data_IF_295539072922
#
_entry.id   IF_295539072922
#
_cell.length_a   1.000
_cell.length_b   1.000
_cell.length_c   1.000
_cell.angle_alpha   90.00
_cell.angle_beta   90.00
_cell.angle_gamma   90.00
#
_symmetry.space_group_name_H-M   'P 1'
#
loop_
_entity.id
_entity.type
_entity.pdbx_description
1 polymer ?
#
# COMPACT_ATOMS: atom_id res chain seq x y z
N UNK A 1 21.66 -26.19 -14.54
CA UNK A 1 20.27 -25.85 -13.90
C UNK A 1 19.80 -24.49 -14.21
N UNK A 2 20.38 -23.36 -14.40
CA UNK A 2 19.87 -22.24 -14.98
C UNK A 2 19.24 -22.12 -16.96
N UNK A 3 19.99 -22.42 -17.28
CA UNK A 3 20.07 -23.11 -18.90
C UNK A 3 18.74 -23.73 -19.38
N UNK A 4 18.49 -25.31 -17.96
CA UNK A 4 17.52 -26.21 -18.44
C UNK A 4 16.00 -25.48 -18.16
N UNK A 5 16.00 -24.49 -17.45
CA UNK A 5 14.52 -23.88 -17.04
C UNK A 5 14.51 -22.53 -18.03
N UNK A 6 15.11 -21.81 -18.92
CA UNK A 6 15.42 -20.81 -19.19
C UNK A 6 14.52 -21.08 -20.64
N UNK A 7 13.11 -20.62 -20.86
CA UNK A 7 12.85 -20.79 -22.55
C UNK A 7 12.87 -19.85 -23.28
N UNK A 8 13.56 -20.05 -24.63
CA UNK A 8 13.57 -18.78 -25.25
C UNK A 8 12.66 -17.93 -25.53
N UNK A 9 13.46 -16.63 -25.42
CA UNK A 9 12.77 -15.20 -25.39
C UNK A 9 12.24 -14.97 -24.10
N UNK A 10 12.82 -15.23 -23.04
CA UNK A 10 12.58 -15.33 -21.43
C UNK A 10 14.13 -14.58 -20.70
N UNK A 11 13.63 -13.66 -20.12
CA UNK A 11 14.69 -12.76 -19.39
C UNK A 11 15.55 -13.59 -18.29
N UNK A 12 16.17 -13.20 -17.78
CA UNK A 12 16.55 -13.90 -16.47
C UNK A 12 17.06 -12.36 -15.58
N UNK A 13 15.82 -12.30 -14.24
CA UNK A 13 15.97 -11.77 -13.27
C UNK A 13 17.02 -11.53 -12.33
N UNK A 14 18.08 -11.13 -12.59
CA UNK A 14 18.94 -11.03 -11.29
C UNK A 14 18.77 -9.89 -10.30
N UNK A 15 19.04 -10.93 -9.02
CA UNK A 15 19.10 -9.50 -7.55
C UNK A 15 20.27 -9.17 -7.38
N UNK A 16 21.08 -9.69 -8.34
CA UNK A 16 22.89 -9.16 -7.71
C UNK A 16 23.52 -8.74 -8.94
N UNK A 17 24.40 -7.50 -8.84
CA UNK A 17 24.94 -7.16 -10.15
C UNK A 17 26.53 -7.88 -10.67
N UNK A 18 26.47 -8.60 -9.33
CA UNK A 18 27.85 -9.61 -9.96
C UNK A 18 27.26 -10.78 -10.54
N UNK A 19 26.33 -11.36 -9.75
CA UNK A 19 25.88 -12.55 -10.81
C UNK A 19 25.02 -12.27 -12.28
N UNK A 20 24.98 -11.03 -12.21
CA UNK A 20 23.80 -10.70 -13.68
C UNK A 20 24.79 -10.77 -14.57
N UNK A 21 26.35 -9.90 -14.16
CA UNK A 21 27.62 -10.01 -14.62
C UNK A 21 28.14 -11.52 -14.86
N UNK A 22 27.91 -11.84 -14.37
CA UNK A 22 28.32 -13.69 -14.36
C UNK A 22 28.19 -14.67 -14.80
N UNK A 23 26.69 -14.38 -14.97
CA UNK A 23 25.58 -15.24 -15.41
C UNK A 23 25.77 -14.49 -17.18
N UNK A 24 26.11 -13.25 -17.49
CA UNK A 24 25.99 -12.76 -19.09
C UNK A 24 27.19 -13.65 -19.94
N UNK A 25 28.47 -13.50 -18.77
CA UNK A 25 29.62 -13.98 -19.73
C UNK A 25 30.05 -15.29 -19.50
N UNK A 26 29.26 -16.00 -18.66
CA UNK A 26 29.36 -17.72 -19.05
C UNK A 26 28.52 -17.94 -19.38
N UNK A 27 27.17 -17.38 -18.92
CA UNK A 27 25.97 -18.55 -19.65
C UNK A 27 25.75 -18.02 -20.85
N UNK A 28 25.88 -16.51 -21.41
CA UNK A 28 25.91 -15.99 -22.48
C UNK A 28 23.76 -15.62 -22.61
N UNK A 29 23.40 -15.53 -21.00
CA UNK A 29 22.17 -15.08 -21.01
C UNK A 29 21.68 -13.95 -20.26
N UNK A 30 21.18 -12.57 -21.18
CA UNK A 30 20.59 -11.37 -20.77
C UNK A 30 20.12 -11.14 -19.78
N UNK A 31 20.36 -10.45 -18.80
CA UNK A 31 19.64 -10.66 -17.33
C UNK A 31 19.40 -9.10 -16.82
N UNK A 32 18.04 -9.37 -16.55
CA UNK A 32 17.75 -8.04 -15.90
C UNK A 32 18.00 -8.26 -14.83
N UNK A 33 18.54 -6.22 -14.53
CA UNK A 33 19.06 -5.32 -13.48
C UNK A 33 18.71 -3.87 -13.16
N UNK A 34 16.92 -3.77 -12.54
CA UNK A 34 16.76 -3.19 -12.18
C UNK A 34 15.96 -2.91 -11.37
N UNK A 35 15.80 -1.58 -10.93
CA UNK A 35 15.21 -0.94 -9.44
C UNK A 35 14.11 -2.12 -9.57
N UNK A 36 12.72 -2.29 -10.18
CA UNK A 36 11.61 -3.29 -9.98
C UNK A 36 12.39 -4.89 -9.47
N UNK A 37 13.35 -5.09 -10.36
CA UNK A 37 14.39 -6.47 -9.99
C UNK A 37 14.49 -6.39 -8.74
N UNK A 38 15.45 -5.25 -8.15
CA UNK A 38 15.64 -5.19 -6.59
C UNK A 38 14.31 -5.32 -5.81
N UNK A 39 13.35 -4.70 -5.89
CA UNK A 39 11.64 -4.37 -5.12
C UNK A 39 11.58 -6.25 -5.01
N UNK A 40 11.34 -7.01 -6.48
CA UNK A 40 10.67 -8.11 -6.29
C UNK A 40 11.90 -8.98 -5.18
N UNK A 41 13.23 -9.21 -5.84
CA UNK A 41 13.97 -9.85 -4.80
C UNK A 41 13.99 -9.49 -3.47
N UNK A 42 13.55 -8.27 -3.02
CA UNK A 42 13.41 -8.11 -1.74
C UNK A 42 12.34 -8.70 -0.98
N UNK A 43 11.33 -8.69 -2.05
CA UNK A 43 9.68 -9.37 -1.17
C UNK A 43 9.92 -10.72 -1.05
N UNK A 44 10.54 -11.41 -2.19
CA UNK A 44 10.62 -13.00 -2.46
C UNK A 44 11.87 -13.11 -1.04
N UNK A 45 12.89 -12.17 -0.86
CA UNK A 45 13.92 -12.85 0.60
C UNK A 45 12.99 -12.48 1.82
N UNK A 46 11.63 -11.60 2.29
CA UNK A 46 10.95 -11.15 3.14
C UNK A 46 10.14 -12.08 3.53
N UNK A 47 9.30 -13.22 1.88
CA UNK A 47 8.74 -14.41 2.00
C UNK A 47 9.22 -15.41 2.12
N UNK A 48 10.63 -15.31 1.86
CA UNK A 48 11.74 -17.28 2.27
C UNK A 48 10.79 -18.02 3.13
N UNK A 49 11.12 -17.06 4.20
CA UNK A 49 11.02 -17.97 5.75
C UNK A 49 9.31 -18.76 5.75
N UNK A 50 8.33 -18.33 5.05
CA UNK A 50 6.73 -18.83 4.84
C UNK A 50 6.78 -19.68 3.40
N UNK A 51 8.21 -20.20 2.92
CA UNK A 51 7.80 -20.60 1.68
C UNK A 51 9.18 -22.43 1.73
N UNK A 52 10.45 -21.89 2.33
CA UNK A 52 11.25 -22.81 2.94
C UNK A 52 11.04 -23.00 4.22
N UNK A 53 10.94 -24.70 3.90
CA UNK A 53 10.89 -24.90 5.26
C UNK A 53 11.86 -24.62 6.00
N UNK A 54 12.27 -24.62 7.84
CA UNK A 54 13.31 -24.14 8.54
C UNK A 54 14.25 -25.33 8.78
N UNK A 55 13.97 -26.07 8.45
CA UNK A 55 15.61 -27.31 8.56
C UNK A 55 16.43 -26.79 7.49
N UNK A 56 15.89 -25.91 6.67
CA UNK A 56 16.92 -26.10 5.40
C UNK A 56 17.19 -23.95 5.32
N UNK A 57 16.53 -23.33 6.19
CA UNK A 57 16.86 -21.93 6.57
C UNK A 57 17.85 -21.54 6.90
N UNK A 58 19.28 -21.41 6.02
CA UNK A 58 20.42 -20.98 6.92
C UNK A 58 20.26 -19.20 6.82
N UNK A 59 19.39 -18.88 6.83
CA UNK A 59 18.91 -17.39 6.96
C UNK A 59 18.93 -16.52 8.39
N UNK A 60 19.63 -16.08 8.66
CA UNK A 60 19.47 -14.72 10.14
C UNK A 60 18.38 -14.44 10.06
N UNK A 61 18.32 -12.96 10.67
CA UNK A 61 17.49 -11.82 11.05
C UNK A 61 17.81 -10.69 10.59
N UNK A 62 19.34 -10.60 10.18
CA UNK A 62 20.42 -9.80 9.28
C UNK A 62 20.35 -9.51 8.30
N UNK A 63 20.39 -11.16 7.52
CA UNK A 63 19.97 -11.14 6.00
C UNK A 63 18.57 -10.56 5.36
N UNK A 64 17.91 -10.01 6.74
CA UNK A 64 16.38 -9.23 6.02
C UNK A 64 16.32 -8.10 5.35
N UNK A 65 16.77 -7.48 4.54
CA UNK A 65 16.59 -6.56 3.81
C UNK A 65 15.88 -5.56 4.74
N UNK A 66 15.71 -4.59 5.36
CA UNK A 66 14.98 -4.07 6.46
C UNK A 66 14.02 -2.93 6.17
N UNK A 67 13.87 -2.33 4.60
CA UNK A 67 13.46 -1.41 4.03
C UNK A 67 13.24 -1.77 2.64
N UNK A 68 12.38 -1.98 1.76
CA UNK A 68 11.94 -1.50 0.28
C UNK A 68 11.62 -0.36 -0.24
N UNK A 69 11.94 0.26 -1.33
CA UNK A 69 11.82 1.83 -1.77
C UNK A 69 10.25 1.68 -1.86
N UNK A 70 9.46 0.59 -2.23
CA UNK A 70 7.94 0.85 -1.98
C UNK A 70 7.19 1.30 -0.59
N UNK A 71 7.91 0.69 0.14
CA UNK A 71 7.57 0.77 1.40
C UNK A 71 7.76 2.36 2.53
N UNK A 72 8.99 2.94 1.79
CA UNK A 72 9.38 3.74 2.07
C UNK A 72 8.76 4.80 1.31
N UNK A 73 8.45 4.96 0.17
CA UNK A 73 7.29 5.96 -0.38
C UNK A 73 6.05 6.04 0.73
N UNK A 74 5.27 4.69 0.81
CA UNK A 74 4.29 4.40 1.80
C UNK A 74 4.33 5.72 2.60
N UNK A 75 5.29 4.93 3.52
CA UNK A 75 6.12 5.88 5.07
C UNK A 75 5.86 7.22 4.33
N UNK A 76 6.89 7.66 3.65
CA UNK A 76 6.88 9.39 3.19
C UNK A 76 5.76 10.44 3.00
N UNK A 77 4.95 9.19 2.01
CA UNK A 77 3.37 9.92 2.04
C UNK A 77 2.57 10.42 3.16
N UNK A 78 2.93 9.41 4.04
CA UNK A 78 1.91 9.75 5.05
C UNK A 78 2.57 10.50 6.86
N UNK A 79 3.82 10.84 6.17
CA UNK A 79 4.80 11.50 6.86
C UNK A 79 5.26 10.44 8.18
N UNK A 80 5.33 9.12 7.73
CA UNK A 80 5.62 8.50 8.80
C UNK A 80 7.41 8.00 8.86
N UNK A 81 8.32 8.58 9.57
CA UNK A 81 9.70 8.56 9.84
C UNK A 81 9.96 7.14 10.87
N UNK A 82 10.60 6.49 9.79
CA UNK A 82 11.23 5.29 10.72
C UNK A 82 12.58 5.07 9.73
N UNK A 83 13.88 4.32 10.83
CA UNK A 83 14.77 3.91 10.53
C UNK A 83 14.92 2.60 9.71
N UNK A 84 15.58 2.33 8.78
CA UNK A 84 15.60 0.55 7.94
C UNK A 84 15.62 -0.25 9.72
N UNK A 85 16.75 0.20 10.22
CA UNK A 85 16.78 -1.25 11.66
C UNK A 85 16.30 -1.22 12.75
N UNK A 86 14.64 -0.40 12.26
CA UNK A 86 13.49 -0.24 13.34
C UNK A 86 12.54 -0.93 12.77
N UNK A 87 12.85 -1.63 11.22
CA UNK A 87 11.81 -2.22 10.63
C UNK A 87 11.17 -3.27 11.25
N UNK A 88 10.20 -4.09 11.57
CA UNK A 88 10.00 -5.20 11.75
C UNK A 88 8.52 -5.83 11.33
N UNK A 89 8.18 -7.24 11.82
CA UNK A 89 7.22 -7.78 10.48
C UNK A 89 5.81 -7.35 10.23
N UNK A 90 5.20 -6.25 11.97
CA UNK A 90 3.87 -5.54 12.26
C UNK A 90 3.71 -4.16 11.46
N UNK A 91 5.50 -3.32 11.30
CA UNK A 91 5.46 -2.49 10.15
C UNK A 91 5.03 -2.81 9.33
N UNK A 92 6.13 -3.89 8.64
CA UNK A 92 5.63 -4.19 7.64
C UNK A 92 4.09 -4.37 6.75
N UNK A 93 3.68 -5.27 7.30
CA UNK A 93 2.08 -5.53 7.18
C UNK A 93 1.04 -4.97 7.28
N UNK A 94 1.11 -3.65 7.93
CA UNK A 94 0.53 -2.46 8.55
C UNK A 94 0.88 -1.77 7.30
N UNK A 95 2.00 -1.29 6.45
CA UNK A 95 2.64 -0.32 5.24
C UNK A 95 1.65 -0.98 4.37
N UNK A 96 1.74 -2.23 4.26
CA UNK A 96 1.31 -3.19 2.85
C UNK A 96 -0.19 -2.94 3.13
N UNK A 97 -1.21 -2.85 3.95
CA UNK A 97 -2.17 -3.41 4.42
C UNK A 97 -2.70 -1.27 3.81
N UNK A 98 -1.74 -0.44 4.58
CA UNK A 98 -1.64 1.28 3.96
C UNK A 98 -1.52 1.26 2.32
N UNK A 99 -1.17 0.28 1.95
CA UNK A 99 -0.48 0.72 0.65
C UNK A 99 -1.37 0.22 -0.26
N UNK A 100 -2.00 -1.16 -0.30
CA UNK A 100 -3.39 -1.77 -0.72
C UNK A 100 -4.18 -0.69 -0.54
N UNK A 101 -4.56 -0.46 0.61
CA UNK A 101 -5.64 0.76 0.07
C UNK A 101 -5.95 1.98 -0.68
N UNK A 102 -4.40 2.98 -0.19
CA UNK A 102 -4.26 3.91 -1.36
C UNK A 102 -4.00 4.23 -2.83
N UNK A 103 -3.47 2.86 -3.28
CA UNK A 103 -2.72 2.25 -4.44
C UNK A 103 -4.04 1.17 -4.91
N UNK A 104 -3.96 0.10 -4.42
CA UNK A 104 -4.58 -0.88 -5.09
C UNK A 104 -6.22 -0.98 -5.27
N UNK A 105 -6.69 -0.67 -4.45
CA UNK A 105 -8.43 -0.71 -4.45
C UNK A 105 -8.77 0.80 -4.91
N UNK A 106 -7.86 1.47 -4.82
CA UNK A 106 -8.29 2.95 -5.88
C UNK A 106 -7.71 3.10 -7.32
N UNK A 107 -6.62 2.42 -7.57
CA UNK A 107 -6.75 1.92 -9.06
C UNK A 107 -7.82 1.29 -9.95
N UNK A 108 -8.15 0.08 -8.94
CA UNK A 108 -9.05 -0.92 -9.74
C UNK A 108 -10.41 0.26 -9.76
N UNK A 109 -10.31 0.57 -9.20
CA UNK A 109 -11.82 1.52 -9.58
C UNK A 109 -11.40 3.39 -10.12
N UNK A 110 -10.50 3.34 -10.20
CA UNK A 110 -10.48 5.11 -10.59
C UNK A 110 -11.04 5.46 -12.10
N UNK A 111 -10.86 4.13 -13.10
CA UNK A 111 -11.30 4.62 -14.50
C UNK A 111 -12.98 4.58 -14.40
N UNK A 112 -13.79 3.66 -13.55
CA UNK A 112 -15.21 3.13 -13.44
C UNK A 112 -15.40 4.92 -12.69
N UNK A 113 -14.62 5.43 -12.13
CA UNK A 113 -15.22 6.21 -11.26
C UNK A 113 -15.08 7.77 -11.18
N UNK A 114 -13.97 7.75 -12.75
CA UNK A 114 -14.00 8.99 -13.13
C UNK A 114 -14.85 9.24 -14.60
N UNK A 115 -15.27 7.93 -15.16
CA UNK A 115 -16.35 7.86 -16.02
C UNK A 115 -17.59 8.33 -15.66
N UNK A 116 -17.86 7.84 -14.35
CA UNK A 116 -19.31 8.28 -13.55
C UNK A 116 -19.07 9.75 -13.15
N UNK A 117 -18.06 10.27 -12.61
CA UNK A 117 -17.88 11.44 -12.84
C UNK A 117 -18.29 12.49 -13.83
N UNK A 118 -18.08 12.17 -15.11
CA UNK A 118 -18.49 12.75 -16.11
C UNK A 118 -19.70 13.17 -16.52
N UNK A 119 -20.09 11.78 -16.09
CA UNK A 119 -21.44 11.95 -16.34
C UNK A 119 -22.57 13.08 -15.10
N UNK A 120 -21.70 13.19 -13.76
CA UNK A 120 -22.22 14.22 -12.91
C UNK A 120 -22.11 15.28 -13.19
N UNK A 121 -20.37 15.68 -13.91
CA UNK A 121 -20.24 16.94 -14.56
C UNK A 121 -21.88 17.16 -16.02
N UNK A 122 -21.81 15.89 -16.77
CA UNK A 122 -22.91 16.38 -17.14
C UNK A 122 -24.66 16.80 -17.68
N UNK A 123 -25.07 15.96 -16.23
CA UNK A 123 -26.49 15.86 -16.13
C UNK A 123 -26.51 17.08 -15.03
N UNK A 124 -25.87 16.56 -13.55
CA UNK A 124 -25.59 17.52 -12.49
C UNK A 124 -24.88 18.93 -12.45
N UNK A 125 -24.25 18.89 -13.56
CA UNK A 125 -23.02 20.35 -13.64
C UNK A 125 -22.09 20.58 -12.49
N UNK A 126 -21.52 19.30 -11.77
CA UNK A 126 -21.22 19.40 -10.91
C UNK A 126 -19.28 18.86 -11.42
N UNK A 127 -18.70 19.57 -10.93
CA UNK A 127 -17.30 19.18 -11.56
C UNK A 127 -16.63 18.62 -10.47
N UNK A 128 -16.29 17.90 -10.90
CA UNK A 128 -15.51 16.33 -9.71
C UNK A 128 -14.25 16.48 -10.23
N UNK A 129 -13.65 16.29 -10.93
CA UNK A 129 -12.45 16.85 -11.36
C UNK A 129 -10.87 16.45 -9.81
N UNK A 130 -11.27 17.49 -9.06
CA UNK A 130 -10.67 16.87 -8.03
C UNK A 130 -10.84 16.27 -6.87
N UNK A 131 -12.30 15.41 -7.11
CA UNK A 131 -12.43 14.39 -6.40
C UNK A 131 -12.28 13.31 -5.89
N UNK A 132 -11.54 12.95 -4.40
CA UNK A 132 -11.05 11.37 -4.36
C UNK A 132 -11.84 10.60 -4.66
N UNK A 133 -11.36 9.19 -5.11
CA UNK A 133 -12.29 7.98 -4.90
C UNK A 133 -13.35 7.42 -3.92
N UNK A 134 -13.31 7.87 -2.99
CA UNK A 134 -14.45 7.86 -1.64
C UNK A 134 -15.43 9.28 -2.31
N UNK A 135 -15.26 10.30 -2.58
CA UNK A 135 -16.36 11.34 -2.18
C UNK A 135 -16.82 11.12 -3.93
N UNK A 136 -16.16 10.67 -4.88
CA UNK A 136 -16.80 10.16 -6.20
C UNK A 136 -17.91 9.09 -6.09
N UNK A 137 -17.66 7.91 -5.45
CA UNK A 137 -17.83 6.49 -4.61
C UNK A 137 -19.49 6.77 -4.38
N UNK A 138 -19.47 7.85 -3.24
CA UNK A 138 -20.37 8.10 -2.08
C UNK A 138 -21.55 8.93 -3.42
N UNK A 139 -21.40 9.83 -4.65
CA UNK A 139 -22.23 10.59 -5.37
C UNK A 139 -22.59 9.52 -6.16
N UNK A 140 -21.94 8.80 -6.56
CA UNK A 140 -22.37 7.74 -7.93
C UNK A 140 -23.52 7.18 -6.95
N UNK A 141 -23.31 6.41 -5.69
CA UNK A 141 -23.88 5.54 -4.85
C UNK A 141 -25.08 6.27 -4.49
N UNK A 142 -24.99 7.84 -4.29
CA UNK A 142 -26.25 8.67 -4.07
C UNK A 142 -27.27 8.81 -5.32
N UNK A 143 -26.84 8.68 -6.11
CA UNK A 143 -27.81 8.90 -7.50
C UNK A 143 -28.35 7.77 -7.87
N UNK A 144 -27.93 6.70 -7.77
CA UNK A 144 -27.90 4.99 -7.57
C UNK A 144 -28.83 5.02 -6.68
N UNK A 145 -29.29 5.21 -5.28
CA UNK A 145 -29.93 5.18 -4.79
C UNK A 145 -30.23 6.27 -3.74
N UNK A 146 -31.05 7.18 -4.16
CA UNK A 146 -31.44 8.73 -3.74
C UNK A 146 -32.33 8.62 -2.46
N UNK A 147 -32.98 7.60 -2.19
CA UNK A 147 -33.59 7.41 -0.35
C UNK A 147 -32.47 6.96 0.24
N UNK A 148 -31.59 6.55 0.11
CA UNK A 148 -30.59 5.69 1.15
C UNK A 148 -29.75 6.95 1.92
N UNK A 149 -29.68 6.65 3.10
CA UNK A 149 -29.28 7.82 4.04
C UNK A 149 -27.28 7.39 3.40
N UNK A 150 -26.89 9.05 3.50
CA UNK A 150 -25.32 9.15 3.49
C UNK A 150 -24.86 9.91 4.32
N UNK A 151 -23.38 9.73 4.65
CA UNK A 151 -23.21 10.46 6.14
C UNK A 151 -22.07 12.11 4.74
N UNK A 152 -22.86 12.69 5.77
CA UNK A 152 -22.27 14.36 5.03
C UNK A 152 -21.10 14.80 5.82
N UNK A 153 -20.76 15.82 5.18
CA UNK A 153 -19.67 16.36 6.09
C UNK A 153 -18.85 17.38 4.90
N UNK A 154 -17.82 18.48 6.00
CA UNK A 154 -17.36 19.49 5.64
C UNK A 154 -15.61 18.77 5.17
N UNK A 155 -15.21 17.42 5.06
CA UNK A 155 -14.48 17.04 4.83
C UNK A 155 -13.78 17.23 3.02
N UNK A 156 -12.56 16.89 2.43
CA UNK A 156 -12.29 16.63 0.91
C UNK A 156 -13.21 15.68 0.56
N UNK A 157 -13.49 14.48 1.39
CA UNK A 157 -13.92 12.89 1.34
C UNK A 157 -15.18 12.83 1.41
N UNK A 158 -15.70 14.01 1.89
CA UNK A 158 -17.47 13.75 2.06
C UNK A 158 -18.17 14.40 0.92
N UNK A 159 -19.39 14.32 0.69
CA UNK A 159 -19.95 15.07 0.13
C UNK A 159 -21.06 16.17 1.19
N UNK A 160 -21.31 17.52 0.95
CA UNK A 160 -21.24 18.97 1.09
C UNK A 160 -22.99 18.74 1.25
N UNK A 161 -23.46 19.40 1.91
CA UNK A 161 -25.11 19.48 1.72
C UNK A 161 -25.55 20.00 0.58
N UNK A 162 -25.13 20.57 -0.14
CA UNK A 162 -25.75 21.39 -1.60
C UNK A 162 -25.41 20.16 -2.73
N UNK A 163 -24.48 19.23 -2.65
CA UNK A 163 -23.76 18.36 -3.87
C UNK A 163 -24.96 17.37 -3.27
N UNK A 164 -24.98 16.77 -2.38
CA UNK A 164 -26.09 15.88 -2.08
C UNK A 164 -27.22 15.96 -2.13
N UNK A 165 -27.82 17.24 -1.93
CA UNK A 165 -29.58 17.50 -2.41
C UNK A 165 -30.23 17.49 -3.97
N UNK A 166 -28.19 18.35 -4.72
CA UNK A 166 -28.25 18.96 -6.02
C UNK A 166 -28.57 17.58 -6.93
N UNK A 167 -27.67 16.11 -5.92
CA UNK A 167 -27.63 15.36 -7.17
C UNK A 167 -28.73 13.86 -6.17
N UNK A 168 -29.45 14.24 -5.68
CA UNK A 168 -30.66 13.71 -5.04
C UNK A 168 -32.04 14.10 -5.83
N UNK A 169 -31.53 15.53 -5.91
CA UNK A 169 -33.00 15.83 -7.26
C UNK A 169 -32.92 15.54 -8.50
N UNK A 170 -31.62 15.70 -8.73
CA UNK A 170 -31.19 15.24 -10.19
C UNK A 170 -31.74 13.62 -10.52
N UNK A 171 -31.41 12.60 -9.60
CA UNK A 171 -30.98 11.03 -9.05
C UNK A 171 -31.51 10.53 -10.68
N UNK A 172 -33.56 11.33 -10.73
CA UNK A 172 -34.08 10.66 -12.01
C UNK A 172 -33.46 10.88 -13.19
N UNK A 173 -32.57 12.21 -13.75
CA UNK A 173 -32.16 11.90 -14.72
C UNK A 173 -30.88 11.22 -15.34
N UNK A 174 -30.99 10.24 -14.14
CA UNK A 174 -29.39 9.06 -14.33
C UNK A 174 -29.96 7.95 -14.47
N UNK A 175 -31.42 7.76 -14.84
CA UNK A 175 -31.65 6.57 -15.19
C UNK A 175 -31.17 5.64 -16.47
N UNK A 176 -30.37 4.16 -16.64
CA UNK A 176 -30.26 4.06 -17.62
C UNK A 176 -28.65 4.09 -18.40
N UNK A 177 -28.46 5.29 -17.17
CA UNK A 177 -27.21 5.91 -17.16
C UNK A 177 -25.75 4.61 -16.37
N UNK A 178 -26.35 4.12 -15.69
CA UNK A 178 -25.59 3.23 -14.40
C UNK A 178 -25.98 1.67 -14.28
N UNK A 179 -25.32 1.07 -13.87
CA UNK A 179 -25.46 0.00 -13.56
C UNK A 179 -25.46 -0.03 -11.64
N UNK A 180 -26.74 0.55 -11.26
CA UNK A 180 -27.27 0.62 -9.78
C UNK A 180 -26.25 -0.40 -8.77
N UNK A 181 -26.24 -1.48 -9.09
CA UNK A 181 -25.63 -2.71 -8.37
C UNK A 181 -24.00 -2.27 -8.31
N UNK A 182 -23.63 -2.04 -9.81
CA UNK A 182 -21.98 -1.83 -9.65
C UNK A 182 -21.50 -0.68 -8.78
N UNK A 183 -22.05 0.72 -8.72
CA UNK A 183 -21.48 1.76 -8.14
C UNK A 183 -22.00 1.68 -6.68
N UNK A 184 -22.82 0.23 -6.21
CA UNK A 184 -23.11 0.14 -4.98
C UNK A 184 -21.80 -1.03 -4.11
N UNK A 185 -21.43 -1.99 -4.93
CA UNK A 185 -20.24 -2.56 -5.06
C UNK A 185 -19.23 -1.78 -4.66
N UNK A 186 -18.61 -0.93 -5.74
CA UNK A 186 -17.42 -0.37 -5.65
C UNK A 186 -17.56 1.08 -4.33
N UNK A 187 -18.74 1.37 -4.06
CA UNK A 187 -18.40 2.11 -3.08
C UNK A 187 -18.67 1.15 -1.43
N UNK A 188 -18.85 0.24 -1.64
CA UNK A 188 -18.33 -1.05 -0.72
C UNK A 188 -17.09 -0.96 -0.08
N UNK A 189 -16.51 -1.34 -1.46
CA UNK A 189 -15.41 -1.39 -1.34
C UNK A 189 -14.29 -0.69 -1.33
N UNK A 190 -14.74 0.77 -1.46
CA UNK A 190 -14.06 2.24 -0.98
C UNK A 190 -14.76 2.53 0.43
N UNK A 191 -15.15 2.43 0.85
CA UNK A 191 -15.54 2.70 2.19
C UNK A 191 -14.70 2.10 3.16
N UNK A 192 -15.25 0.63 2.78
CA UNK A 192 -14.17 -0.60 3.59
C UNK A 192 -12.61 -0.14 3.47
N UNK A 193 -12.09 -0.45 2.33
CA UNK A 193 -10.83 0.37 2.06
C UNK A 193 -10.17 1.57 2.91
N UNK A 194 -11.24 2.92 2.81
CA UNK A 194 -11.08 4.09 3.33
C UNK A 194 -10.80 3.92 5.57
N UNK A 195 -11.64 2.37 5.55
CA UNK A 195 -12.10 2.63 6.88
C UNK A 195 -10.79 1.78 7.43
N UNK A 196 -10.67 0.40 6.69
CA UNK A 196 -9.42 0.00 7.07
C UNK A 196 -7.67 0.68 6.92
N UNK A 197 -7.64 1.55 6.08
CA UNK A 197 -6.36 2.36 5.59
C UNK A 197 -6.17 3.38 7.40
N UNK A 198 -7.43 3.64 7.78
CA UNK A 198 -7.28 4.70 8.74
C UNK A 198 -6.98 3.73 9.89
N UNK A 199 -7.97 2.44 10.07
CA UNK A 199 -6.93 1.80 11.09
C UNK A 199 -5.35 1.07 11.00
N UNK A 200 -5.34 0.92 10.22
CA UNK A 200 -3.89 0.42 9.71
C UNK A 200 -2.67 1.55 9.52
N UNK A 201 -3.36 3.05 9.73
CA UNK A 201 -2.26 4.00 9.53
C UNK A 201 -1.97 4.86 11.31
N UNK A 202 -3.29 4.11 12.15
CA UNK A 202 -3.43 4.14 13.77
C UNK A 202 -1.94 3.15 13.98
N UNK A 203 -2.70 1.87 13.73
CA UNK A 203 -1.52 0.93 14.21
C UNK A 203 0.16 1.09 14.24
N UNK A 204 0.14 1.70 12.69
CA UNK A 204 1.35 1.75 12.53
C UNK A 204 2.41 2.98 12.60
N UNK A 205 1.27 4.13 13.32
CA UNK A 205 2.11 4.86 14.23
C UNK A 205 2.26 4.41 15.37
N UNK A 206 1.42 3.71 16.26
CA UNK A 206 1.70 3.06 17.63
C UNK A 206 3.18 2.01 17.10
N UNK A 207 3.04 1.32 16.46
CA UNK A 207 4.17 0.16 16.41
C UNK A 207 5.58 1.08 15.78
N UNK A 208 5.45 2.15 14.91
CA UNK A 208 6.55 2.84 14.93
C UNK A 208 6.89 4.07 16.41
N UNK A 209 6.19 4.74 16.92
CA UNK A 209 6.22 5.11 18.33
C UNK A 209 6.96 4.06 19.57
N UNK A 210 6.67 2.80 19.35
CA UNK A 210 7.20 1.51 20.00
C UNK A 210 8.93 1.12 19.69
N UNK A 211 8.60 1.05 18.41
CA UNK A 211 10.00 0.91 17.99
C UNK A 211 11.18 2.08 18.13
N UNK A 212 10.05 3.25 18.25
CA UNK A 212 11.47 4.41 18.64
C UNK A 212 12.01 4.36 19.95
N UNK A 213 11.21 3.33 21.02
CA UNK A 213 11.28 4.22 22.35
C UNK A 213 12.24 2.59 22.44
N UNK A 214 11.88 1.64 22.19
CA UNK A 214 13.09 0.25 22.20
C UNK A 214 14.57 1.23 21.92
N UNK A 215 14.34 1.34 20.86
CA UNK A 215 15.77 1.83 20.36
C UNK A 215 16.69 2.80 20.91
N UNK A 216 15.82 3.41 21.39
CA UNK A 216 16.07 5.04 22.45
C UNK A 216 17.16 3.87 23.93
N UNK A 217 15.86 2.52 24.85
CA UNK A 217 16.99 2.39 25.68
C UNK A 217 17.74 1.59 25.36
N UNK A 218 17.94 0.72 24.30
CA UNK A 218 19.13 -0.38 24.26
C UNK A 218 19.77 0.73 24.17
N UNK A 219 19.97 2.18 23.45
CA UNK A 219 20.99 3.03 23.22
C UNK A 219 21.80 3.59 24.92
N UNK A 220 20.66 3.67 25.83
CA UNK A 220 20.98 4.31 27.19
C UNK A 220 21.34 3.01 28.04
N UNK A 221 21.43 1.89 26.98
CA UNK A 221 21.56 0.66 28.59
C UNK A 221 23.48 0.98 28.35
N UNK A 222 24.05 1.63 27.82
CA UNK A 222 25.66 1.27 27.63
C UNK A 222 26.29 1.77 28.52
N UNK A 223 25.98 2.17 29.40
CA UNK A 223 27.00 2.38 30.55
C UNK A 223 26.25 2.09 31.97
N UNK A 224 26.24 0.84 32.49
CA UNK A 224 26.52 0.72 33.67
C UNK A 224 27.90 -0.32 33.96
N UNK A 225 29.09 0.56 34.42
CA UNK A 225 30.32 -0.30 34.18
C UNK A 225 29.90 -0.98 35.92
N UNK A 226 29.84 -2.63 35.46
CA UNK A 226 30.23 -3.46 36.36
C UNK A 226 31.43 -3.21 37.40
N UNK A 227 31.53 -2.65 37.91
CA UNK A 227 32.31 -2.07 39.25
C UNK A 227 32.63 -3.85 39.82
N UNK A 228 33.55 -4.26 39.43
CA UNK A 228 34.56 -5.49 40.15
C UNK A 228 35.25 -4.74 41.33
N UNK A 229 34.36 -4.99 42.36
CA UNK A 229 35.34 -4.79 44.04
C UNK A 229 35.98 -5.98 44.06
N UNK A 230 37.27 -6.01 43.59
CA UNK A 230 38.35 -6.77 44.48
C UNK A 230 38.93 -6.20 45.44
N UNK A 231 39.18 -6.61 46.71
CA UNK A 231 39.49 -6.16 48.05
C UNK A 231 41.06 -5.96 48.14
N UNK A 232 41.15 -5.05 49.11
CA UNK A 232 42.88 -5.47 50.18
C UNK A 232 42.60 -5.76 51.26
#
# INVERSE_FOLDING_TARGET
MIKKWLNPGQTLAAGNADYKTIIEAKLGIYCLFNDTVKEVMWGLKNLMMSIVPDEKLDLTDEDRPRMCQGMKMVLDRHNIYVKAEMINRPIIEMTCAVYECDFCVRRKHSEILRQGGQSLLKVSKINCEQWNCMKLATALKLVCYPEEGIELGNSPEMLSVDEARKLRGDAHQYEGEFKKYTFLTIYKEVVWACHLRTKALRCLRTLVKEAMRLSAETRGGGTKQFGWRYGI
#
